data_IF_035754787855
#
_entry.id   IF_035754787855
#
_cell.length_a   1.000
_cell.length_b   1.000
_cell.length_c   1.000
_cell.angle_alpha   90.00
_cell.angle_beta   90.00
_cell.angle_gamma   90.00
#
_symmetry.space_group_name_H-M   'P 1'
#
loop_
_entity.id
_entity.type
_entity.pdbx_description
1 polymer ?
#
# COMPACT_ATOMS: atom_id res chain seq x y z
N UNK A 1 -39.45 49.31 6.78
CA UNK A 1 -38.50 49.02 5.91
C UNK A 1 -36.59 48.57 6.19
N UNK A 2 -36.65 47.57 6.41
CA UNK A 2 -35.19 47.26 6.87
C UNK A 2 -34.83 46.15 7.22
N UNK A 3 -35.56 45.03 6.10
CA UNK A 3 -35.23 43.32 6.46
C UNK A 3 -34.79 42.79 4.69
N UNK A 4 -33.68 42.90 4.30
CA UNK A 4 -33.45 42.47 3.00
C UNK A 4 -31.62 42.59 2.96
N UNK A 5 -30.67 41.83 3.64
CA UNK A 5 -29.29 42.47 3.35
C UNK A 5 -28.24 41.20 4.27
N UNK A 6 -28.84 39.72 4.42
CA UNK A 6 -28.16 39.16 5.21
C UNK A 6 -28.39 37.55 4.59
N UNK A 7 -27.97 37.87 3.41
CA UNK A 7 -28.24 36.55 2.94
C UNK A 7 -27.76 36.06 1.28
N UNK A 8 -26.70 36.90 1.32
CA UNK A 8 -25.64 36.77 0.28
C UNK A 8 -24.33 36.74 0.73
N UNK A 9 -23.75 36.00 1.74
CA UNK A 9 -22.06 35.84 2.14
C UNK A 9 -22.20 34.08 2.49
N UNK A 10 -23.20 33.48 2.59
CA UNK A 10 -22.78 31.93 2.40
C UNK A 10 -22.61 31.16 1.60
N UNK A 11 -22.42 31.42 -0.01
CA UNK A 11 -22.78 30.86 -0.70
C UNK A 11 -21.35 30.92 -2.04
N UNK A 12 -19.86 31.26 -0.84
CA UNK A 12 -19.06 31.59 -2.17
C UNK A 12 -17.77 30.52 -1.26
N UNK A 13 -17.95 30.14 0.11
CA UNK A 13 -16.44 29.55 0.63
C UNK A 13 -17.19 27.55 0.11
N UNK A 14 -17.57 27.50 -0.11
CA UNK A 14 -17.75 25.70 -0.26
C UNK A 14 -17.17 25.28 -2.06
N UNK A 15 -16.70 26.30 -2.78
CA UNK A 15 -15.61 25.77 -3.91
C UNK A 15 -14.37 25.67 -3.56
N UNK A 16 -13.72 25.73 -2.23
CA UNK A 16 -12.39 25.27 -2.19
C UNK A 16 -11.96 24.00 -1.47
N UNK A 17 -12.34 23.48 -1.31
CA UNK A 17 -12.67 22.06 -0.51
C UNK A 17 -12.65 20.80 -1.45
N UNK A 18 -12.68 20.92 -2.66
CA UNK A 18 -13.33 19.77 -3.68
C UNK A 18 -11.94 19.15 -4.35
N UNK A 19 -10.65 19.59 -4.08
CA UNK A 19 -10.13 19.01 -4.77
C UNK A 19 -9.01 18.03 -3.90
N UNK A 20 -9.23 17.71 -2.87
CA UNK A 20 -8.20 16.75 -2.39
C UNK A 20 -8.97 15.62 -1.66
N UNK A 21 -10.37 15.18 -1.74
CA UNK A 21 -10.95 14.40 -1.28
C UNK A 21 -11.03 12.96 -2.67
N UNK A 22 -10.79 13.54 -3.57
CA UNK A 22 -10.70 12.42 -5.36
C UNK A 22 -9.67 10.65 -5.08
N UNK A 23 -8.61 11.44 -4.21
CA UNK A 23 -7.63 10.18 -3.67
C UNK A 23 -8.03 9.62 -2.62
N UNK A 24 -8.87 9.87 -1.46
CA UNK A 24 -9.09 8.97 -0.50
C UNK A 24 -9.89 7.86 -0.90
N UNK A 25 -11.15 8.39 -1.58
CA UNK A 25 -12.22 7.37 -2.12
C UNK A 25 -11.86 6.16 -3.19
N UNK A 26 -10.59 6.04 -3.57
CA UNK A 26 -9.87 4.55 -4.10
C UNK A 26 -8.85 4.01 -3.57
N UNK A 27 -8.41 4.67 -2.52
CA UNK A 27 -7.42 4.17 -1.92
C UNK A 27 -7.87 2.49 -1.08
N UNK A 28 -7.04 1.54 -1.17
CA UNK A 28 -7.82 0.14 0.07
C UNK A 28 -7.28 0.41 1.18
N UNK A 29 -8.45 0.54 1.80
CA UNK A 29 -8.18 0.64 3.68
C UNK A 29 -8.81 -0.91 4.31
N UNK A 30 -7.82 -1.53 4.83
CA UNK A 30 -7.88 -2.31 5.30
C UNK A 30 -8.45 -1.85 7.18
N UNK A 31 -9.38 -2.57 7.91
CA UNK A 31 -9.72 -2.09 9.20
C UNK A 31 -9.41 -3.09 9.82
N UNK A 32 -8.49 -2.97 10.98
CA UNK A 32 -8.25 -4.57 12.04
C UNK A 32 -8.23 -3.80 13.30
N UNK A 33 -9.15 -4.04 13.96
CA UNK A 33 -9.84 -3.81 14.91
C UNK A 33 -9.93 -2.18 15.42
N UNK A 34 -9.13 -1.37 16.43
CA UNK A 34 -9.50 -0.08 16.29
C UNK A 34 -8.08 0.85 15.50
N UNK A 35 -7.65 0.33 14.43
CA UNK A 35 -6.43 0.54 13.38
C UNK A 35 -6.82 0.24 12.01
N UNK A 36 -6.20 0.87 10.96
CA UNK A 36 -6.77 0.69 9.79
C UNK A 36 -5.14 0.66 9.04
N UNK A 37 -5.32 -0.23 7.72
CA UNK A 37 -3.63 0.02 6.59
C UNK A 37 -4.15 0.71 5.61
N UNK A 38 -3.58 1.15 5.22
CA UNK A 38 -3.59 2.45 3.88
C UNK A 38 -2.74 1.78 2.96
N UNK A 39 -3.30 1.00 2.35
CA UNK A 39 -2.35 -0.02 1.21
C UNK A 39 -1.66 1.09 0.10
N UNK A 40 -2.62 1.86 0.19
CA UNK A 40 -2.67 2.49 -0.97
C UNK A 40 -1.05 3.50 -0.91
N UNK A 41 -1.16 4.33 0.40
CA UNK A 41 -0.06 5.14 0.76
C UNK A 41 0.85 4.91 1.60
N UNK A 42 0.72 3.67 2.14
CA UNK A 42 1.40 2.55 2.77
C UNK A 42 1.31 3.53 4.17
N UNK A 43 0.49 3.23 4.95
CA UNK A 43 0.68 4.31 5.98
C UNK A 43 -0.43 3.39 7.16
N UNK A 44 -0.02 3.07 8.51
CA UNK A 44 -0.72 2.14 9.38
C UNK A 44 -1.12 3.68 10.32
N UNK A 45 -2.54 3.36 10.45
CA UNK A 45 -3.66 4.45 11.62
C UNK A 45 -3.69 3.34 12.30
N UNK A 46 -3.99 4.17 13.85
CA UNK A 46 -4.60 3.46 15.03
C UNK A 46 -5.07 4.49 15.79
N UNK A 47 -6.09 4.67 16.19
CA UNK A 47 -6.88 5.18 17.09
C UNK A 47 -6.64 5.06 19.04
N UNK A 48 -6.92 6.10 19.95
CA UNK A 48 -6.91 5.63 21.33
C UNK A 48 -7.90 6.82 21.69
N UNK A 49 -8.17 5.92 23.35
CA UNK A 49 -9.32 6.90 23.45
C UNK A 49 -9.25 7.29 25.16
N UNK A 50 -9.45 8.27 25.89
CA UNK A 50 -8.53 8.27 27.13
C UNK A 50 -9.68 9.10 28.00
N UNK A 51 -10.40 8.76 28.51
CA UNK A 51 -11.21 9.28 29.44
C UNK A 51 -10.94 9.98 30.55
N UNK A 52 -10.97 11.25 31.38
CA UNK A 52 -10.54 11.91 32.32
C UNK A 52 -10.94 10.90 33.39
N UNK A 53 -9.66 11.49 34.85
CA UNK A 53 -10.02 10.38 35.68
C UNK A 53 -10.98 10.48 36.82
N UNK A 54 -11.82 11.98 36.28
CA UNK A 54 -13.13 11.92 37.32
C UNK A 54 -14.26 12.55 36.41
N UNK A 55 -15.54 12.12 36.68
CA UNK A 55 -16.53 12.35 35.56
C UNK A 55 -17.58 14.04 35.63
N UNK A 56 -16.31 14.76 36.90
CA UNK A 56 -16.65 15.86 36.52
C UNK A 56 -15.84 17.02 35.70
N UNK A 57 -16.69 17.92 34.77
CA UNK A 57 -15.95 18.55 33.70
C UNK A 57 -14.66 18.78 33.67
N UNK A 58 -13.77 18.14 32.91
CA UNK A 58 -12.10 18.19 32.74
C UNK A 58 -11.93 20.06 32.94
N UNK A 59 -11.85 20.62 33.67
CA UNK A 59 -11.71 22.25 34.04
C UNK A 59 -10.20 21.95 34.04
N UNK A 60 -9.54 20.86 34.81
CA UNK A 60 -8.37 21.06 35.53
C UNK A 60 -7.16 20.55 34.20
N UNK A 61 -6.21 21.34 33.85
CA UNK A 61 -5.22 20.58 32.95
C UNK A 61 -4.47 19.58 32.74
N UNK A 62 -4.29 19.38 34.52
CA UNK A 62 -4.00 17.88 34.62
C UNK A 62 -4.36 16.38 34.24
N UNK A 63 -6.08 16.90 34.39
CA UNK A 63 -7.16 15.92 34.31
C UNK A 63 -6.83 15.47 32.17
N UNK A 64 -6.95 16.59 31.60
CA UNK A 64 -6.44 16.47 29.94
C UNK A 64 -5.54 16.37 29.98
N UNK A 65 -4.44 16.32 30.57
CA UNK A 65 -2.87 15.79 30.19
C UNK A 65 -3.00 14.07 30.53
N UNK A 66 -3.62 13.94 31.38
CA UNK A 66 -3.81 12.49 31.93
C UNK A 66 -4.36 11.65 30.77
N UNK A 67 -5.66 12.33 30.43
CA UNK A 67 -6.81 11.72 29.18
C UNK A 67 -5.86 11.76 27.92
N UNK A 68 -5.02 12.92 27.49
CA UNK A 68 -4.24 12.58 26.38
C UNK A 68 -3.10 11.30 26.52
N UNK A 69 -2.47 11.20 27.69
CA UNK A 69 -1.38 10.20 28.27
C UNK A 69 -1.82 9.03 27.99
N UNK A 70 -3.40 8.96 28.33
CA UNK A 70 -4.01 7.61 28.18
C UNK A 70 -4.74 7.45 26.51
N UNK A 71 -4.99 8.29 26.39
CA UNK A 71 -5.21 8.27 24.39
C UNK A 71 -3.97 7.69 23.84
N UNK A 72 -3.37 8.43 24.06
CA UNK A 72 -1.74 7.90 23.47
C UNK A 72 -1.53 6.46 23.69
N UNK A 73 -1.22 5.98 24.99
CA UNK A 73 -0.99 4.79 25.48
C UNK A 73 -2.19 3.96 24.84
N UNK A 74 -3.06 4.15 25.06
CA UNK A 74 -3.82 3.40 24.06
C UNK A 74 -4.26 2.93 22.53
N UNK A 75 -3.83 4.23 21.84
CA UNK A 75 -3.44 4.27 20.22
C UNK A 75 -2.22 3.44 19.67
N UNK A 76 -1.19 3.38 20.78
CA UNK A 76 0.08 2.83 20.99
C UNK A 76 0.09 1.29 20.82
N UNK A 77 -0.72 0.99 21.93
CA UNK A 77 -1.26 -0.59 21.85
C UNK A 77 -2.17 -1.07 20.61
N UNK A 78 -3.22 -0.34 20.33
CA UNK A 78 -3.52 -0.71 19.27
C UNK A 78 -2.37 -0.92 17.79
N UNK A 79 -1.64 -0.01 17.56
CA UNK A 79 -0.55 0.13 16.41
C UNK A 79 0.55 -1.01 16.70
N UNK A 80 0.77 -1.52 17.83
CA UNK A 80 1.40 -2.78 17.63
C UNK A 80 0.53 -3.78 17.56
N UNK A 81 -0.73 -3.92 17.85
CA UNK A 81 -1.60 -5.32 17.73
C UNK A 81 -1.60 -4.82 15.84
N UNK A 82 -2.10 -3.68 15.26
CA UNK A 82 -2.25 -3.61 13.56
C UNK A 82 -1.40 -4.14 12.91
N UNK A 83 0.45 -3.55 13.28
CA UNK A 83 1.58 -3.91 12.67
C UNK A 83 2.16 -5.28 12.76
N UNK A 84 1.33 -5.92 14.11
CA UNK A 84 2.10 -7.39 13.76
C UNK A 84 1.21 -8.34 13.62
N UNK A 85 -0.17 -7.48 12.94
CA UNK A 85 -1.49 -8.73 12.16
C UNK A 85 -1.28 -8.29 10.74
N UNK A 86 -0.02 -7.29 10.23
CA UNK A 86 -0.03 -7.16 8.77
C UNK A 86 0.73 -8.18 7.95
N UNK A 87 -0.16 -8.82 6.69
CA UNK A 87 0.68 -9.77 5.88
C UNK A 87 1.56 -9.30 5.37
N UNK A 88 2.65 -10.27 5.38
CA UNK A 88 4.05 -9.58 4.30
C UNK A 88 4.06 -10.47 3.20
N UNK A 89 3.63 -11.83 2.97
CA UNK A 89 3.35 -12.43 2.33
C UNK A 89 1.96 -13.51 2.58
N UNK A 90 1.94 -14.25 1.37
CA UNK A 90 0.49 -15.35 1.18
C UNK A 90 0.75 -16.28 2.38
N UNK A 91 1.85 -16.40 3.15
CA UNK A 91 2.32 -17.29 4.34
C UNK A 91 2.62 -16.72 5.83
N UNK A 92 2.91 -15.43 5.53
CA UNK A 92 3.75 -14.79 6.51
C UNK A 92 3.37 -13.54 7.36
N UNK A 93 3.63 -12.84 8.34
CA UNK A 93 2.98 -11.80 9.20
C UNK A 93 4.24 -11.21 9.81
N UNK A 94 3.97 -10.06 9.95
CA UNK A 94 5.22 -8.69 10.85
C UNK A 94 5.12 -9.57 12.17
N UNK A 95 4.57 -10.39 12.94
CA UNK A 95 4.83 -10.99 13.63
C UNK A 95 5.85 -12.27 13.80
N UNK A 96 5.47 -13.23 12.82
CA UNK A 96 5.92 -14.80 12.21
C UNK A 96 7.55 -13.86 12.12
N UNK A 97 7.84 -12.78 11.44
CA UNK A 97 9.23 -12.05 11.24
C UNK A 97 9.75 -11.93 12.55
N UNK A 98 8.84 -10.57 13.68
CA UNK A 98 9.57 -10.27 14.15
C UNK A 98 9.97 -11.10 16.04
N UNK A 99 9.00 -12.18 15.86
CA UNK A 99 9.08 -13.16 16.80
C UNK A 99 10.21 -13.89 16.75
N UNK A 100 10.92 -14.09 15.39
CA UNK A 100 12.40 -14.83 15.42
C UNK A 100 13.70 -13.87 15.85
N UNK A 101 13.55 -12.60 16.05
CA UNK A 101 14.89 -11.65 16.51
C UNK A 101 13.99 -10.61 17.39
N UNK A 102 14.78 -11.03 18.65
CA UNK A 102 14.59 -9.77 19.78
C UNK A 102 14.68 -8.48 19.33
N UNK A 103 15.82 -8.30 18.02
CA UNK A 103 16.27 -7.07 17.64
C UNK A 103 15.48 -6.43 16.84
N UNK A 104 15.09 -7.12 15.92
CA UNK A 104 13.71 -6.63 15.07
C UNK A 104 12.47 -6.36 15.78
N UNK A 105 12.67 -7.02 16.81
CA UNK A 105 10.78 -6.79 17.64
C UNK A 105 11.16 -5.54 18.36
N UNK A 106 12.91 -5.41 19.24
CA UNK A 106 13.30 -4.17 19.45
C UNK A 106 12.96 -2.78 18.36
N UNK A 107 13.23 -3.02 17.41
CA UNK A 107 13.17 -1.87 15.60
C UNK A 107 12.00 -1.44 15.81
N UNK A 108 10.94 -2.49 15.32
CA UNK A 108 9.62 -2.09 15.16
C UNK A 108 9.22 -1.58 16.50
N UNK A 109 9.02 -1.80 17.67
CA UNK A 109 8.25 -1.24 18.86
C UNK A 109 9.19 0.51 18.79
N UNK A 110 10.39 0.34 18.65
CA UNK A 110 11.12 1.98 18.65
C UNK A 110 10.31 2.40 17.30
N UNK A 111 10.13 2.19 15.91
CA UNK A 111 9.50 2.60 15.11
C UNK A 111 7.99 2.99 15.69
N UNK A 112 7.27 1.87 15.90
CA UNK A 112 5.77 1.98 16.79
C UNK A 112 5.82 3.94 17.77
N UNK A 113 6.71 3.57 18.54
CA UNK A 113 6.45 4.49 19.57
C UNK A 113 6.94 5.92 18.52
N UNK A 114 7.90 5.83 17.66
CA UNK A 114 8.03 7.17 16.66
C UNK A 114 6.51 7.96 16.11
N UNK A 115 5.67 6.87 16.41
CA UNK A 115 4.43 7.50 15.29
C UNK A 115 4.39 8.86 15.72
N UNK A 116 3.54 9.45 14.40
CA UNK A 116 3.41 10.82 14.59
C UNK A 116 1.43 10.79 14.58
N UNK A 117 1.69 11.85 15.99
CA UNK A 117 -0.69 12.25 16.00
C UNK A 117 -0.76 12.65 14.80
N UNK A 118 -1.41 12.34 14.12
CA UNK A 118 -2.23 13.43 12.95
C UNK A 118 -3.51 13.61 12.99
N UNK A 119 -3.98 13.12 14.39
CA UNK A 119 -5.79 13.93 14.58
C UNK A 119 -5.56 14.06 16.34
N UNK A 120 -6.23 14.85 16.93
CA UNK A 120 -6.53 15.06 18.23
C UNK A 120 -7.86 15.73 18.31
N UNK A 121 -8.75 15.69 19.14
CA UNK A 121 -9.65 15.91 19.29
C UNK A 121 -9.79 15.72 20.99
N UNK A 122 -10.46 16.48 21.66
CA UNK A 122 -10.74 17.19 22.41
C UNK A 122 -12.59 17.01 22.86
N UNK A 123 -13.07 16.33 23.61
CA UNK A 123 -14.93 16.22 23.86
C UNK A 123 -15.24 16.96 25.06
N UNK A 124 -16.34 17.21 25.40
CA UNK A 124 -16.87 17.96 25.93
C UNK A 124 -17.22 17.95 27.19
N UNK A 125 -17.32 16.27 27.50
CA UNK A 125 -17.15 15.60 28.43
C UNK A 125 -15.89 15.20 29.06
N UNK A 126 -14.39 15.95 28.67
CA UNK A 126 -13.10 15.71 28.74
C UNK A 126 -12.27 14.30 28.33
N UNK A 127 -13.43 13.65 27.77
CA UNK A 127 -12.35 12.78 26.81
C UNK A 127 -11.70 13.03 25.48
N UNK A 128 -10.10 12.41 25.50
CA UNK A 128 -9.60 12.50 24.60
C UNK A 128 -9.07 11.74 23.17
N UNK A 129 -9.20 11.84 22.06
CA UNK A 129 -9.26 10.81 21.16
C UNK A 129 -8.08 11.55 20.40
N UNK A 130 -6.90 10.66 19.87
CA UNK A 130 -6.18 10.72 19.15
C UNK A 130 -6.14 9.83 18.54
N UNK A 131 -5.28 10.18 17.07
CA UNK A 131 -5.19 8.88 15.70
C UNK A 131 -3.19 9.16 15.60
N UNK A 132 -2.98 8.29 15.82
CA UNK A 132 -1.22 7.98 15.40
C UNK A 132 -0.95 7.69 13.88
N UNK A 133 -0.36 7.88 13.18
CA UNK A 133 0.10 7.45 12.24
C UNK A 133 1.58 6.96 11.86
N UNK A 134 2.12 5.51 11.38
CA UNK A 134 3.15 5.39 11.38
C UNK A 134 3.49 4.84 9.77
N UNK A 135 4.64 5.15 9.34
CA UNK A 135 4.41 4.97 7.82
C UNK A 135 5.55 3.56 7.42
N UNK A 136 4.69 2.38 6.80
CA UNK A 136 4.94 1.37 6.25
C UNK A 136 6.56 0.95 5.18
N UNK A 137 6.64 2.04 4.81
CA UNK A 137 7.82 2.20 3.79
C UNK A 137 9.22 2.94 4.27
N UNK A 138 10.35 3.03 3.55
CA UNK A 138 11.31 3.55 4.51
C UNK A 138 11.90 2.27 5.34
N UNK A 139 12.19 2.64 6.94
CA UNK A 139 12.78 2.07 7.86
C UNK A 139 12.30 0.97 8.48
N UNK A 140 10.81 1.20 8.69
CA UNK A 140 10.08 -0.08 8.75
C UNK A 140 10.06 -1.58 7.61
N UNK A 141 9.75 -0.99 6.33
CA UNK A 141 10.32 -1.62 5.18
C UNK A 141 11.64 -2.42 4.73
N UNK A 142 12.51 -1.40 5.20
CA UNK A 142 14.00 -2.24 4.97
C UNK A 142 14.54 -3.24 6.40
N UNK A 143 13.34 -3.25 7.06
CA UNK A 143 13.82 -4.17 8.70
C UNK A 143 13.10 -5.21 8.03
N UNK A 144 11.41 -5.54 7.56
CA UNK A 144 10.72 -6.56 7.84
C UNK A 144 10.73 -7.15 5.94
N UNK A 145 10.96 -6.33 4.65
CA UNK A 145 11.47 -6.75 4.00
C UNK A 145 12.06 -8.55 3.90
N UNK A 146 12.01 -9.23 2.83
CA UNK A 146 13.05 -10.29 3.19
C UNK A 146 13.95 -9.76 2.22
N UNK A 147 15.22 -10.72 2.62
CA UNK A 147 16.43 -10.25 2.16
C UNK A 147 16.64 -10.90 0.93
N UNK A 148 15.93 -11.84 0.66
CA UNK A 148 15.93 -11.98 -0.70
C UNK A 148 15.15 -11.51 -2.03
N UNK A 149 15.16 -9.99 -2.36
CA UNK A 149 14.68 -8.59 -2.35
C UNK A 149 16.11 -8.23 -2.56
N UNK A 150 17.08 -8.66 -3.15
CA UNK A 150 18.53 -8.17 -3.23
C UNK A 150 18.68 -6.58 -4.00
N UNK A 151 19.62 -5.86 -3.35
CA UNK A 151 20.16 -5.28 -4.02
C UNK A 151 20.84 -5.99 -5.53
N UNK A 152 20.18 -5.14 -6.75
CA UNK A 152 20.65 -6.03 -7.92
C UNK A 152 21.73 -5.22 -8.39
N UNK A 153 23.19 -5.82 -7.73
CA UNK A 153 24.11 -4.98 -8.62
C UNK A 153 23.93 -4.78 -10.08
N UNK A 154 24.37 -3.76 -10.67
CA UNK A 154 23.84 -3.45 -12.10
C UNK A 154 24.09 -4.98 -12.71
N UNK A 155 23.49 -5.52 -13.60
CA UNK A 155 23.63 -6.75 -13.92
C UNK A 155 24.30 -6.65 -15.21
N UNK A 156 25.73 -6.54 -15.10
CA UNK A 156 26.65 -6.62 -16.25
C UNK A 156 25.94 -7.78 -17.83
N UNK A 157 25.87 -7.12 -18.24
CA UNK A 157 25.18 -7.62 -19.69
C UNK A 157 26.05 -8.92 -19.57
N UNK A 158 25.17 -9.78 -19.41
CA UNK A 158 24.91 -11.47 -19.91
C UNK A 158 24.78 -11.20 -21.40
N UNK A 159 26.11 -11.58 -22.14
CA UNK A 159 26.36 -11.98 -23.27
C UNK A 159 25.25 -12.98 -24.04
N UNK A 160 24.70 -12.48 -25.01
CA UNK A 160 23.97 -13.50 -25.49
C UNK A 160 24.62 -14.62 -26.17
N UNK A 161 24.43 -15.62 -25.32
CA UNK A 161 24.86 -17.45 -25.60
C UNK A 161 23.93 -17.29 -26.69
N UNK A 162 23.98 -17.85 -28.13
CA UNK A 162 23.82 -18.13 -28.76
C UNK A 162 22.59 -19.60 -28.74
N UNK A 163 21.40 -19.55 -29.02
CA UNK A 163 20.81 -20.41 -29.96
C UNK A 163 20.07 -20.08 -30.95
N UNK A 164 20.93 -21.03 -32.06
CA UNK A 164 20.25 -20.82 -33.41
C UNK A 164 19.42 -22.18 -33.42
N UNK A 165 17.97 -21.51 -33.61
CA UNK A 165 16.79 -22.30 -34.34
C UNK A 165 16.37 -21.75 -35.73
N UNK A 166 16.99 -22.32 -36.66
CA UNK A 166 16.45 -22.62 -37.77
C UNK A 166 15.08 -22.35 -37.91
N UNK A 167 14.54 -21.96 -38.67
CA UNK A 167 12.87 -21.66 -39.26
C UNK A 167 12.05 -20.78 -39.47
N UNK A 168 12.39 -20.57 -40.57
CA UNK A 168 11.59 -19.68 -41.50
C UNK A 168 10.18 -20.16 -41.55
N UNK A 169 9.39 -19.02 -41.16
CA UNK A 169 8.19 -19.00 -42.22
C UNK A 169 7.56 -17.55 -41.24
N UNK A 170 7.53 -16.65 -42.79
CA UNK A 170 7.16 -15.12 -42.60
C UNK A 170 5.63 -15.61 -42.47
N UNK A 171 4.85 -14.83 -41.12
CA UNK A 171 3.67 -14.35 -41.54
C UNK A 171 3.58 -13.10 -40.37
N UNK A 172 3.83 -12.34 -40.60
CA UNK A 172 3.59 -10.73 -40.16
C UNK A 172 2.05 -10.76 -39.64
N UNK A 173 1.88 -10.70 -38.65
CA UNK A 173 0.58 -10.58 -38.06
C UNK A 173 0.51 -8.65 -37.59
N UNK A 174 -0.87 -8.34 -38.36
CA UNK A 174 -0.61 -6.70 -37.99
C UNK A 174 -0.38 -6.09 -36.96
N UNK A 175 -0.10 -4.94 -37.59
CA UNK A 175 0.38 -3.63 -36.20
C UNK A 175 0.02 -3.90 -34.84
N UNK A 176 1.39 -4.81 -34.42
CA UNK A 176 1.27 -4.27 -32.96
C UNK A 176 2.16 -2.67 -32.94
N UNK A 177 1.16 -1.86 -32.27
CA UNK A 177 1.62 -0.81 -31.97
C UNK A 177 2.72 -0.82 -30.64
N UNK A 178 3.63 -0.25 -30.84
CA UNK A 178 5.04 -0.12 -30.30
C UNK A 178 5.20 0.70 -29.31
N UNK A 179 4.33 0.70 -28.28
CA UNK A 179 3.42 0.98 -26.80
C UNK A 179 4.51 0.20 -26.01
N UNK A 180 5.82 1.20 -25.50
CA UNK A 180 6.52 0.96 -24.37
C UNK A 180 5.50 1.28 -23.20
N UNK A 181 4.96 0.22 -22.43
CA UNK A 181 4.15 0.57 -21.23
C UNK A 181 5.25 1.27 -20.20
N UNK A 182 4.40 1.68 -19.27
CA UNK A 182 4.86 2.54 -18.04
C UNK A 182 5.08 1.91 -17.03
N UNK A 183 4.00 1.29 -16.17
CA UNK A 183 3.32 0.49 -15.46
C UNK A 183 2.47 -0.61 -15.43
N UNK A 184 2.26 -1.46 -14.37
CA UNK A 184 1.84 -2.46 -14.67
C UNK A 184 0.44 -2.39 -13.54
N UNK A 185 -1.15 -2.60 -13.99
CA UNK A 185 -2.43 -2.41 -13.24
C UNK A 185 -2.55 -3.93 -13.35
N UNK A 186 -3.23 -4.65 -11.87
CA UNK A 186 -4.05 -5.60 -11.87
C UNK A 186 -5.11 -5.78 -11.67
N UNK A 187 -6.23 -5.79 -12.63
CA UNK A 187 -7.69 -5.57 -11.54
C UNK A 187 -8.05 -7.15 -11.42
N UNK A 188 -7.94 -7.51 -10.16
CA UNK A 188 -8.21 -8.35 -9.53
C UNK A 188 -9.52 -8.44 -8.86
N UNK A 189 -10.18 -7.46 -9.27
CA UNK A 189 -11.48 -6.99 -8.66
C UNK A 189 -12.89 -8.73 -8.78
N UNK A 190 -13.14 -9.27 -7.60
CA UNK A 190 -13.77 -10.01 -7.58
C UNK A 190 -13.23 -11.51 -7.22
N UNK A 191 -11.77 -11.80 -6.85
CA UNK A 191 -10.84 -12.65 -6.63
C UNK A 191 -10.74 -12.81 -5.68
N UNK A 192 -11.29 -11.63 -4.70
CA UNK A 192 -11.06 -11.81 -3.17
C UNK A 192 -9.45 -11.80 -2.53
N UNK A 193 -8.72 -11.16 -3.64
CA UNK A 193 -7.30 -11.08 -3.34
C UNK A 193 -7.31 -10.33 -1.90
N UNK A 194 -6.38 -10.36 -1.43
CA UNK A 194 -5.89 -9.14 0.01
C UNK A 194 -4.53 -8.87 -0.22
N UNK A 195 -4.28 -7.50 0.36
CA UNK A 195 -3.19 -6.86 0.10
C UNK A 195 -1.89 -7.65 1.00
N UNK A 196 -0.91 -7.73 0.72
CA UNK A 196 0.47 -8.07 1.70
C UNK A 196 1.40 -7.11 0.72
N UNK A 197 2.48 -6.51 1.80
CA UNK A 197 3.38 -6.06 1.69
C UNK A 197 4.40 -6.87 0.41
N UNK A 198 4.35 -8.18 0.78
CA UNK A 198 5.02 -8.84 -0.64
C UNK A 198 4.69 -9.87 -1.68
N UNK A 199 3.38 -8.92 -2.67
CA UNK A 199 2.37 -9.84 -3.29
C UNK A 199 3.12 -10.67 -4.29
N UNK A 200 2.49 -11.51 -4.67
CA UNK A 200 3.67 -12.72 -6.37
C UNK A 200 2.22 -12.43 -6.98
N UNK A 201 2.59 -12.32 -8.52
CA UNK A 201 1.73 -12.26 -9.55
C UNK A 201 2.14 -13.51 -9.95
N UNK A 202 1.30 -14.58 -10.21
CA UNK A 202 1.72 -15.95 -11.12
C UNK A 202 1.18 -15.96 -12.59
N UNK A 203 1.68 -16.53 -13.22
CA UNK A 203 0.80 -16.97 -14.55
C UNK A 203 -0.40 -18.27 -14.48
N UNK A 204 -0.98 -18.51 -15.42
CA UNK A 204 -1.63 -20.25 -15.19
C UNK A 204 -0.93 -21.11 -15.30
N UNK A 205 0.32 -21.14 -15.36
CA UNK A 205 1.44 -22.73 -15.27
C UNK A 205 1.72 -22.28 -13.56
N UNK A 206 1.62 -21.63 -12.92
CA UNK A 206 2.41 -20.95 -11.82
C UNK A 206 3.34 -20.50 -11.67
N UNK A 207 4.24 -19.72 -12.67
CA UNK A 207 5.10 -19.20 -12.81
C UNK A 207 5.26 -18.06 -12.42
N UNK A 208 6.21 -17.58 -11.61
CA UNK A 208 5.89 -16.18 -11.04
C UNK A 208 6.37 -14.83 -12.14
N UNK A 209 5.71 -13.89 -12.17
CA UNK A 209 5.79 -12.68 -13.17
C UNK A 209 5.98 -11.55 -12.93
N UNK A 210 5.55 -11.79 -11.28
CA UNK A 210 5.97 -10.16 -10.46
C UNK A 210 6.55 -10.51 -9.01
N UNK A 211 7.16 -10.33 -8.47
CA UNK A 211 7.46 -10.43 -6.85
C UNK A 211 9.10 -10.19 -6.58
N UNK A 212 9.44 -10.80 -5.60
CA UNK A 212 10.90 -10.31 -5.08
C UNK A 212 11.97 -10.22 -5.58
N UNK A 213 11.52 -11.57 -6.76
CA UNK A 213 12.84 -11.41 -7.85
C UNK A 213 13.01 -10.28 -9.21
N UNK A 214 11.59 -9.68 -8.89
CA UNK A 214 11.56 -8.49 -10.20
C UNK A 214 11.73 -7.07 -9.69
N UNK A 215 12.33 -7.11 -8.22
CA UNK A 215 12.03 -5.65 -7.98
C UNK A 215 14.03 -5.41 -7.33
N UNK A 216 13.66 -4.15 -7.15
CA UNK A 216 15.21 -3.30 -6.66
C UNK A 216 14.52 -2.82 -5.60
N UNK A 217 15.42 -3.56 -4.74
CA UNK A 217 15.26 -3.47 -2.61
C UNK A 217 14.80 -1.65 -2.62
N UNK A 218 15.69 -0.85 -3.67
CA UNK A 218 15.42 0.38 -3.06
C UNK A 218 14.35 0.78 -3.23
N UNK A 219 13.74 0.64 -4.20
CA UNK A 219 12.40 1.18 -4.98
C UNK A 219 11.08 0.58 -4.21
N UNK A 220 11.64 -1.14 -3.82
CA UNK A 220 10.44 -2.05 -2.16
C UNK A 220 10.42 -0.85 -0.95
N UNK A 221 11.80 -0.63 -0.80
CA UNK A 221 11.73 -0.34 0.53
C UNK A 221 11.34 1.01 0.22
N UNK A 222 11.20 2.17 -0.76
CA UNK A 222 10.98 3.38 -0.29
C UNK A 222 9.50 3.68 -0.69
N UNK A 223 8.57 2.19 -1.60
CA UNK A 223 7.69 3.04 -2.21
C UNK A 223 7.05 1.67 -2.05
N UNK A 224 7.24 0.26 -1.58
CA UNK A 224 6.18 -0.79 -1.38
C UNK A 224 6.57 -1.49 -2.99
N UNK A 225 6.49 -3.01 -3.14
CA UNK A 225 6.63 -3.52 -4.06
C UNK A 225 5.28 -3.28 -5.02
N UNK A 226 4.16 -2.72 -4.41
CA UNK A 226 2.93 -2.25 -5.35
C UNK A 226 1.75 -1.44 -4.39
N UNK A 227 0.71 -1.07 -4.91
CA UNK A 227 0.03 -0.22 -4.40
C UNK A 227 -1.52 -1.05 -4.34
N UNK A 228 -2.34 -1.13 -3.38
CA UNK A 228 -3.87 -1.68 -3.61
C UNK A 228 -4.41 -0.39 -3.44
N UNK A 229 -5.43 -0.05 -4.15
CA UNK A 229 -6.32 0.59 -4.64
C UNK A 229 -8.24 -0.33 -4.98
N UNK A 230 -9.02 0.57 -4.73
CA UNK A 230 -10.56 -0.13 -5.06
C UNK A 230 -11.27 0.54 -6.57
N UNK A 231 -10.31 0.98 -7.14
CA UNK A 231 -11.10 1.35 -8.48
C UNK A 231 -10.18 1.88 -9.45
N UNK A 232 -10.40 0.92 -10.61
CA UNK A 232 -9.42 0.69 -11.78
C UNK A 232 -8.96 1.81 -12.59
N UNK A 233 -10.42 2.68 -12.81
CA UNK A 233 -10.07 4.08 -13.19
C UNK A 233 -9.05 5.23 -13.00
N UNK A 234 -9.14 5.25 -11.58
CA UNK A 234 -8.46 5.93 -10.58
C UNK A 234 -6.82 5.23 -10.60
N UNK A 235 -6.63 4.10 -10.57
CA UNK A 235 -5.57 3.10 -10.68
C UNK A 235 -4.75 3.65 -12.25
N UNK A 236 -5.55 3.85 -13.11
CA UNK A 236 -5.10 3.93 -14.30
C UNK A 236 -4.51 5.81 -14.49
N UNK A 237 -4.91 6.15 -13.63
CA UNK A 237 -4.37 7.80 -13.56
C UNK A 237 -3.48 7.96 -12.43
N UNK A 238 -2.77 7.05 -11.79
CA UNK A 238 -1.71 7.38 -11.01
C UNK A 238 -0.73 7.75 -11.31
N UNK A 239 -0.29 8.24 -10.92
CA UNK A 239 1.38 8.60 -11.12
C UNK A 239 2.38 7.22 -11.54
N UNK A 240 2.60 6.37 -10.07
CA UNK A 240 2.88 5.25 -9.92
C UNK A 240 3.57 4.34 -11.38
N UNK A 241 1.87 4.42 -12.06
CA UNK A 241 1.92 3.61 -13.30
C UNK A 241 2.33 4.22 -14.37
N UNK A 242 2.41 5.29 -14.36
CA UNK A 242 2.82 6.56 -15.71
C UNK A 242 1.75 6.57 -16.53
N UNK A 243 1.80 6.94 -17.92
CA UNK A 243 0.82 7.85 -18.93
C UNK A 243 0.20 6.31 -19.30
N UNK A 244 0.93 5.31 -19.51
CA UNK A 244 0.64 3.99 -20.25
C UNK A 244 0.94 2.85 -19.56
N UNK A 245 -0.07 2.93 -18.55
CA UNK A 245 0.34 1.70 -17.99
C UNK A 245 -0.31 0.05 -18.64
N UNK A 246 0.27 -1.47 -18.59
CA UNK A 246 -0.51 -2.79 -19.28
C UNK A 246 -1.39 -2.88 -18.27
N UNK A 247 -2.64 -3.53 -18.46
CA UNK A 247 -3.77 -3.56 -18.26
C UNK A 247 -4.26 -4.65 -17.95
N UNK A 248 -3.99 -5.74 -16.70
CA UNK A 248 -3.87 -6.93 -17.14
C UNK A 248 -4.99 -7.74 -15.60
N UNK A 249 -6.15 -8.80 -16.53
CA UNK A 249 -7.02 -9.32 -15.54
C UNK A 249 -6.28 -9.88 -14.48
N UNK A 250 -6.59 -10.29 -13.20
CA UNK A 250 -6.45 -11.00 -12.43
C UNK A 250 -7.52 -12.26 -12.98
N UNK A 251 -7.17 -13.66 -12.49
CA UNK A 251 -8.41 -14.75 -12.39
C UNK A 251 -8.46 -15.37 -11.23
N UNK A 252 -7.62 -15.41 -10.45
CA UNK A 252 -7.89 -15.94 -9.37
C UNK A 252 -7.15 -15.12 -8.32
N UNK A 253 -6.98 -15.46 -6.95
CA UNK A 253 -6.06 -15.23 -5.61
C UNK A 253 -5.65 -16.68 -5.22
N UNK A 254 -4.98 -16.51 -5.41
CA UNK A 254 -3.90 -18.46 -4.41
C UNK A 254 -2.92 -17.68 -3.12
N UNK A 255 -2.99 -18.64 -2.31
CA UNK A 255 -2.30 -18.70 -1.11
C UNK A 255 -3.39 -18.69 -0.26
N UNK A 256 -2.89 -19.17 1.50
CA UNK A 256 -3.10 -19.16 2.13
C UNK A 256 -4.45 -17.71 2.56
N UNK A 257 -3.44 -16.72 2.86
CA UNK A 257 -3.96 -15.39 2.56
C UNK A 257 -4.28 -14.64 1.49
N UNK A 258 -4.52 -14.93 0.34
CA UNK A 258 -4.82 -14.73 -0.72
C UNK A 258 -4.33 -13.41 -1.77
N UNK A 259 -2.95 -13.17 -0.95
CA UNK A 259 -2.27 -12.41 -1.46
C UNK A 259 -1.29 -12.58 -2.63
N UNK A 260 -1.52 -13.52 -3.67
CA UNK A 260 -0.74 -14.11 -4.55
C UNK A 260 -2.21 -14.45 -6.15
N UNK A 261 -1.48 -13.12 -6.95
CA UNK A 261 -2.80 -12.97 -7.69
C UNK A 261 -2.50 -14.10 -8.92
N UNK A 262 -3.55 -14.54 -9.62
CA UNK A 262 -2.99 -15.34 -11.06
C UNK A 262 -3.46 -14.56 -12.16
N UNK A 263 -2.66 -14.47 -13.22
CA UNK A 263 -3.02 -13.58 -14.37
C UNK A 263 -3.04 -14.38 -15.96
N UNK A 264 -3.58 -14.21 -17.08
CA UNK A 264 -3.30 -15.32 -17.76
C UNK A 264 -1.81 -15.68 -18.42
N UNK A 265 -1.80 -16.73 -19.44
CA UNK A 265 -0.56 -17.06 -19.86
C UNK A 265 -0.21 -15.98 -21.12
N UNK A 266 -1.08 -15.29 -21.66
CA UNK A 266 -1.11 -14.31 -22.75
C UNK A 266 -0.92 -12.94 -21.99
N UNK A 267 -1.02 -12.46 -20.69
CA UNK A 267 -1.00 -11.59 -20.30
C UNK A 267 0.50 -12.04 -19.61
N UNK A 268 0.80 -12.63 -18.68
CA UNK A 268 2.11 -12.87 -18.76
C UNK A 268 3.04 -12.62 -19.96
N UNK A 269 3.08 -13.31 -20.94
CA UNK A 269 3.70 -13.35 -21.96
C UNK A 269 3.78 -11.66 -22.25
N UNK A 270 2.97 -11.39 -22.62
CA UNK A 270 3.13 -10.13 -22.95
C UNK A 270 3.83 -8.60 -22.11
N UNK A 271 3.69 -9.38 -21.12
CA UNK A 271 4.56 -8.22 -19.54
C UNK A 271 5.49 -8.61 -19.40
N UNK A 272 6.13 -9.72 -20.03
CA UNK A 272 7.62 -9.93 -19.66
C UNK A 272 8.58 -10.20 -21.13
N UNK A 273 7.53 -10.06 -22.40
CA UNK A 273 8.31 -9.67 -23.78
C UNK A 273 9.07 -8.63 -23.72
N UNK A 274 9.44 -7.47 -23.61
CA UNK A 274 10.41 -6.37 -23.46
C UNK A 274 10.79 -6.20 -22.27
N UNK A 275 12.35 -6.09 -22.77
CA UNK A 275 13.18 -5.49 -21.43
C UNK A 275 12.50 -4.87 -20.74
N UNK A 276 11.58 -3.14 -21.57
CA UNK A 276 11.12 -1.88 -20.97
C UNK A 276 10.49 -2.18 -19.54
N UNK A 277 9.83 -3.46 -20.07
CA UNK A 277 8.75 -3.54 -18.78
C UNK A 277 9.36 -4.57 -17.43
N UNK A 278 10.23 -5.24 -17.72
CA UNK A 278 11.29 -5.31 -16.51
C UNK A 278 11.63 -4.14 -15.97
N UNK A 279 11.90 -2.77 -16.71
CA UNK A 279 12.30 -1.82 -15.67
C UNK A 279 11.16 -1.27 -14.75
N UNK A 280 9.97 -1.16 -15.22
CA UNK A 280 9.18 -0.08 -14.50
C UNK A 280 8.59 -1.81 -13.49
N UNK A 281 8.58 -2.50 -13.66
CA UNK A 281 8.53 -3.46 -12.56
C UNK A 281 9.72 -3.79 -11.57
N UNK A 282 10.68 -3.84 -11.95
CA UNK A 282 11.85 -3.19 -10.59
C UNK A 282 11.82 -1.98 -10.00
N UNK A 283 10.84 -0.72 -10.39
CA UNK A 283 10.76 0.74 -10.18
C UNK A 283 9.54 0.08 -8.99
N UNK A 284 8.89 -0.81 -8.97
CA UNK A 284 7.44 -1.37 -8.41
C UNK A 284 6.40 -0.41 -8.64
N UNK A 285 6.67 -0.14 -10.25
CA UNK A 285 5.31 0.52 -10.67
C UNK A 285 4.06 -0.33 -11.20
N UNK A 286 3.56 -1.04 -9.87
CA UNK A 286 2.74 -1.92 -10.32
C UNK A 286 1.38 -1.26 -8.97
N UNK A 287 0.21 -1.48 -9.75
CA UNK A 287 -1.34 -1.59 -9.26
C UNK A 287 -1.70 -2.51 -8.98
N UNK A 288 -2.31 -3.07 -8.05
CA UNK A 288 -3.74 -4.08 -7.78
C UNK A 288 -4.73 -3.61 -7.03
N UNK A 289 -5.68 -3.80 -8.16
CA UNK A 289 -7.13 -3.21 -7.78
C UNK A 289 -7.91 -4.00 -7.37
N UNK A 290 -8.68 -4.59 -6.11
CA UNK A 290 -9.09 -5.34 -5.04
C UNK A 290 -10.40 -4.40 -4.61
N UNK A 291 -11.50 -5.32 -4.48
CA UNK A 291 -12.50 -4.89 -3.54
C UNK A 291 -12.52 -5.48 -1.82
#
# INVERSE_FOLDING_TARGET
MKFRLICMIAGTVCLLFGYVLADEESSYFEIIGPGSIDWCSGAFLSSGVGLPPTKKVADNENDRKKAFNSSKTQALKNMVALVMATRIDAESSVRDIASKSDHVMAKVESLINASKVVKQEYLSDGTVEIQLRMNMYGGFAQLILPKEIEQIETIKTVSAAETEFLGNDSVSPPDEVNSNFTGLVVDAIGTQALPAMVPVILNENGKQVYGPAFVSREFAVQHGLCRYMTNTEAALKNPIVGSNPLVVKGLRAEGTDRSTVVISNTDASKLLSKSENLAFLKQCRVIIVTD
#
